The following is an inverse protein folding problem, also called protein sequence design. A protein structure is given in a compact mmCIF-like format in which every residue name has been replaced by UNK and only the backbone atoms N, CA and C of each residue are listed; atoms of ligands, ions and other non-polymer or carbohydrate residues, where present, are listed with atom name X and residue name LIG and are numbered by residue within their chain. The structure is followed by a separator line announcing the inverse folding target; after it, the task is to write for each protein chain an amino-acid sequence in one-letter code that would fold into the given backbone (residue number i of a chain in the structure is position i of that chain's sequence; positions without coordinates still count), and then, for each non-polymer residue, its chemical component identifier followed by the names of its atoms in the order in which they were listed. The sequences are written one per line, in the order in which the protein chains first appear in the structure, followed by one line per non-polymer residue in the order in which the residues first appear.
data_IF_669259734671
#
_entry.id   IF_669259734671
#
_cell.length_a   1.000
_cell.length_b   1.000
_cell.length_c   1.000
_cell.angle_alpha   90.00
_cell.angle_beta   90.00
_cell.angle_gamma   90.00
#
_symmetry.space_group_name_H-M   'P 1'
#
loop_
_entity.id
_entity.type
_entity.pdbx_description
1 polymer ?
#
# COMPACT_ATOMS: atom_id res chain seq x y z
N UNK A 1 0.67 -47.91 26.29
CA UNK A 1 0.24 -46.77 26.04
C UNK A 1 1.38 -46.36 24.61
N UNK A 2 0.99 -46.81 23.53
CA UNK A 2 2.06 -46.91 22.21
C UNK A 2 2.02 -44.94 22.14
N UNK A 3 3.13 -44.54 21.56
CA UNK A 3 2.65 -42.96 21.59
C UNK A 3 3.54 -43.43 19.75
N UNK A 4 1.96 -42.53 19.28
CA UNK A 4 2.70 -42.74 17.49
C UNK A 4 3.62 -42.01 17.07
N UNK A 5 4.91 -42.69 17.28
CA UNK A 5 5.62 -41.95 16.37
C UNK A 5 5.59 -41.55 14.89
N UNK A 6 5.56 -40.55 14.95
CA UNK A 6 5.63 -39.27 13.56
C UNK A 6 6.72 -40.36 12.41
N UNK A 7 6.37 -40.64 11.45
CA UNK A 7 7.31 -41.07 10.94
C UNK A 7 8.23 -39.73 9.78
N UNK A 8 9.13 -41.06 9.08
CA UNK A 8 9.96 -39.31 8.45
C UNK A 8 8.82 -38.86 7.57
N UNK A 9 8.39 -39.38 6.96
CA UNK A 9 7.21 -39.04 5.96
C UNK A 9 6.04 -38.22 6.44
N UNK A 10 6.33 -38.00 7.60
CA UNK A 10 5.17 -37.03 8.05
C UNK A 10 5.98 -35.85 8.94
N UNK A 11 7.06 -36.19 9.38
CA UNK A 11 7.48 -35.13 10.20
C UNK A 11 7.88 -34.23 8.90
N UNK A 12 8.51 -34.93 7.30
CA UNK A 12 8.62 -33.99 6.09
C UNK A 12 7.21 -33.11 5.56
N UNK A 13 6.56 -33.46 5.98
CA UNK A 13 5.31 -33.11 5.11
C UNK A 13 4.73 -31.99 6.45
N UNK A 14 4.51 -32.30 7.64
CA UNK A 14 5.00 -31.71 8.70
C UNK A 14 5.36 -29.96 8.66
N UNK A 15 7.00 -30.01 8.44
CA UNK A 15 7.63 -28.99 8.04
C UNK A 15 7.54 -28.27 7.27
N UNK A 16 6.91 -29.30 5.73
CA UNK A 16 6.93 -28.42 4.54
C UNK A 16 5.45 -27.33 4.58
N UNK A 17 4.73 -27.96 5.54
CA UNK A 17 3.29 -27.25 5.84
C UNK A 17 3.53 -25.63 6.61
N UNK A 18 4.33 -26.21 7.56
CA UNK A 18 4.63 -25.44 8.42
C UNK A 18 5.99 -24.12 7.50
N UNK A 19 6.72 -24.39 6.47
CA UNK A 19 7.17 -23.70 5.74
C UNK A 19 6.59 -23.15 4.86
N UNK A 20 5.46 -23.54 4.62
CA UNK A 20 4.19 -23.52 3.30
C UNK A 20 3.51 -21.85 4.00
N UNK A 21 3.77 -22.21 5.42
CA UNK A 21 2.76 -21.12 6.33
C UNK A 21 3.24 -20.01 6.51
N UNK A 22 4.54 -20.16 6.33
CA UNK A 22 5.51 -18.99 6.75
C UNK A 22 5.82 -18.39 5.40
N UNK A 23 5.83 -18.63 4.55
CA UNK A 23 5.97 -18.15 3.30
C UNK A 23 4.58 -17.63 2.74
N UNK A 24 3.08 -18.01 3.03
CA UNK A 24 2.57 -17.18 3.09
C UNK A 24 2.64 -16.03 4.10
N UNK A 25 2.64 -15.79 5.46
CA UNK A 25 2.28 -15.03 6.20
C UNK A 25 3.24 -13.85 5.87
N UNK A 26 4.80 -14.39 5.16
CA UNK A 26 5.58 -13.60 4.59
C UNK A 26 5.33 -12.73 3.61
N UNK A 27 4.76 -13.44 2.74
CA UNK A 27 3.72 -13.00 1.03
C UNK A 27 2.86 -11.98 1.31
N UNK A 28 2.24 -12.11 2.88
CA UNK A 28 1.04 -11.38 3.17
C UNK A 28 1.37 -9.75 3.68
N UNK A 29 2.49 -10.09 4.87
CA UNK A 29 3.33 -9.18 5.43
C UNK A 29 3.91 -8.14 4.28
N UNK A 30 4.48 -8.63 3.12
CA UNK A 30 5.57 -7.82 2.06
C UNK A 30 3.75 -7.19 1.44
N UNK A 31 3.23 -7.71 1.20
CA UNK A 31 1.66 -6.76 0.04
C UNK A 31 1.47 -6.41 0.87
N UNK A 32 0.84 -6.12 2.23
CA UNK A 32 0.51 -5.03 3.14
C UNK A 32 1.24 -3.74 3.01
N UNK A 33 3.01 -3.83 2.95
CA UNK A 33 4.00 -3.21 3.35
C UNK A 33 3.50 -2.31 1.60
N UNK A 34 3.55 -3.00 0.70
CA UNK A 34 3.57 -2.26 -0.71
C UNK A 34 1.97 -1.75 -1.08
N UNK A 35 0.99 -2.28 -0.07
CA UNK A 35 -0.27 -1.29 -0.40
C UNK A 35 -0.07 -0.08 0.29
N UNK A 36 0.97 -0.56 1.03
CA UNK A 36 0.59 1.09 2.28
C UNK A 36 1.90 2.20 1.65
N UNK A 37 2.86 1.62 0.71
CA UNK A 37 3.86 2.17 -0.05
C UNK A 37 3.13 2.73 -1.14
N UNK A 38 2.22 2.55 -1.83
CA UNK A 38 0.90 2.91 -2.49
C UNK A 38 0.48 3.93 -2.37
N UNK A 39 -0.48 4.34 -1.06
CA UNK A 39 -1.14 4.62 -0.52
C UNK A 39 -0.05 5.77 -0.40
N UNK A 40 0.66 5.78 0.50
CA UNK A 40 1.44 7.55 0.65
C UNK A 40 1.87 7.76 -0.88
N UNK A 41 2.55 7.19 -1.82
CA UNK A 41 2.67 7.43 -2.87
C UNK A 41 1.48 8.54 -3.46
N UNK A 42 0.26 7.66 -3.86
CA UNK A 42 -0.78 8.47 -4.38
C UNK A 42 -1.44 9.79 -3.23
N UNK A 43 -0.72 9.31 -2.01
CA UNK A 43 -1.16 11.23 -1.55
C UNK A 43 -0.17 12.50 -1.65
N UNK A 44 1.09 11.70 -1.73
CA UNK A 44 2.31 13.20 -2.35
C UNK A 44 1.94 13.26 -3.39
N UNK A 45 1.28 12.21 -4.72
CA UNK A 45 0.74 13.09 -5.86
C UNK A 45 0.08 13.72 -5.69
N UNK A 46 -0.75 13.62 -5.11
CA UNK A 46 -2.28 14.49 -4.58
C UNK A 46 -1.87 15.79 -4.19
N UNK A 47 -0.64 15.66 -3.14
CA UNK A 47 -0.09 16.87 -2.52
C UNK A 47 1.18 17.66 -3.86
N UNK A 48 1.38 17.32 -4.53
CA UNK A 48 2.07 17.85 -5.75
C UNK A 48 1.78 18.39 -6.47
N UNK A 49 0.11 17.75 -7.03
CA UNK A 49 -0.99 18.37 -7.81
C UNK A 49 -1.28 19.27 -7.34
N UNK A 50 -1.85 19.16 -6.17
CA UNK A 50 -2.28 20.71 -5.61
C UNK A 50 -1.77 22.01 -5.51
N UNK A 51 -0.19 21.64 -4.93
CA UNK A 51 0.70 22.62 -4.95
C UNK A 51 0.92 23.18 -6.30
N UNK A 52 1.31 22.18 -7.04
CA UNK A 52 1.55 23.01 -9.09
C UNK A 52 0.31 23.76 -9.13
N UNK A 53 -1.07 23.41 -9.04
CA UNK A 53 -2.28 23.94 -9.45
C UNK A 53 -2.57 25.02 -8.44
N UNK A 54 -2.19 25.50 -6.95
CA UNK A 54 -1.87 26.64 -6.27
C UNK A 54 -0.86 27.57 -7.00
N UNK A 55 0.50 27.59 -7.54
CA UNK A 55 1.60 28.01 -7.89
C UNK A 55 0.70 28.40 -9.65
N UNK A 56 0.19 27.43 -9.84
CA UNK A 56 -0.04 28.23 -11.27
C UNK A 56 -1.59 29.24 -11.11
N UNK A 57 -1.80 28.86 -10.52
CA UNK A 57 -3.43 29.97 -9.75
C UNK A 57 -2.44 31.38 -9.50
N UNK A 58 -1.24 31.36 -8.93
CA UNK A 58 -0.57 32.33 -8.49
C UNK A 58 0.22 32.82 -9.18
N UNK A 59 1.17 32.61 -9.91
CA UNK A 59 1.60 33.11 -10.94
C UNK A 59 0.11 33.43 -12.89
N UNK A 60 -0.80 33.42 -12.03
CA UNK A 60 -2.23 33.68 -13.33
C UNK A 60 -1.97 35.19 -12.77
N UNK A 61 -2.67 35.87 -14.08
CA UNK A 61 -2.89 36.93 -14.28
C UNK A 61 -4.33 37.17 -13.83
N UNK A 62 -5.03 36.39 -13.86
CA UNK A 62 -6.32 36.58 -12.93
C UNK A 62 -5.99 36.56 -11.35
N UNK A 63 -7.00 37.12 -10.99
CA UNK A 63 -6.87 37.28 -9.35
C UNK A 63 -7.82 35.81 -8.54
N UNK A 64 -7.82 36.27 -7.42
CA UNK A 64 -7.84 34.87 -6.86
C UNK A 64 -9.48 35.21 -6.21
N UNK A 65 -10.05 36.31 -6.90
CA UNK A 65 -11.48 36.36 -6.44
C UNK A 65 -11.84 35.69 -8.02
N UNK A 66 -11.11 36.05 -9.57
CA UNK A 66 -11.65 35.96 -10.52
C UNK A 66 -11.76 34.37 -10.66
N UNK A 67 -11.12 33.81 -10.33
CA UNK A 67 -10.92 32.15 -10.14
C UNK A 67 -11.83 31.60 -9.51
N UNK A 68 -11.82 32.13 -7.93
CA UNK A 68 -13.42 31.81 -7.12
C UNK A 68 -15.02 32.09 -7.89
N UNK A 69 -15.15 33.19 -8.92
CA UNK A 69 -15.95 33.15 -9.95
C UNK A 69 -16.52 32.18 -10.82
N UNK A 70 -15.34 31.63 -11.28
CA UNK A 70 -15.03 31.35 -12.44
C UNK A 70 -15.73 29.78 -11.92
N UNK A 71 -15.11 29.06 -10.79
CA UNK A 71 -15.55 27.95 -10.04
C UNK A 71 -16.74 27.34 -9.58
N UNK A 72 -17.73 28.76 -9.24
CA UNK A 72 -18.88 29.25 -8.59
C UNK A 72 -19.97 29.57 -9.34
N UNK A 73 -19.64 29.47 -10.43
CA UNK A 73 -20.44 29.89 -11.85
C UNK A 73 -20.65 28.70 -12.21
#
# INVERSE_FOLDING_TARGET
MTRQRKTRRTIGIDARIQAARDAVARAKARHEKAVEALKSLLDRRDEMRERELMQAIAVSDRTYEEILRFIKS
#
